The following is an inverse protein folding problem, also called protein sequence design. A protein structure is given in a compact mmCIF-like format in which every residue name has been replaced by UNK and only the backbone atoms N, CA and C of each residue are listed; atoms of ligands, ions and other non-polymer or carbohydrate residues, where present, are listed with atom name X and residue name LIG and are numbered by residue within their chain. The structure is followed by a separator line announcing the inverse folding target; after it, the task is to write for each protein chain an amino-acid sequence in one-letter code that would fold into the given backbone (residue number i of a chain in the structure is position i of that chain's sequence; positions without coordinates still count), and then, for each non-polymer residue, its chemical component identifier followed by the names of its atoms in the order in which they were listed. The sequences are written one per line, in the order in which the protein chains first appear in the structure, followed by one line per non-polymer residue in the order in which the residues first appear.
data_IF_018851026433
#
_entry.id   IF_018851026433
#
_cell.length_a   1.000
_cell.length_b   1.000
_cell.length_c   1.000
_cell.angle_alpha   90.00
_cell.angle_beta   90.00
_cell.angle_gamma   90.00
#
_symmetry.space_group_name_H-M   'P 1'
#
loop_
_entity.id
_entity.type
_entity.pdbx_description
1 polymer ?
#
# COMPACT_ATOMS: atom_id res chain seq x y z
N UNK A 1 1.73 -22.98 -3.78
CA UNK A 1 1.81 -21.80 -4.12
C UNK A 1 3.12 -21.22 -3.73
N UNK A 2 3.64 -20.25 -4.87
CA UNK A 2 5.27 -20.14 -4.93
C UNK A 2 5.21 -18.73 -4.18
N UNK A 3 6.24 -18.48 -3.55
CA UNK A 3 5.93 -17.27 -3.36
C UNK A 3 6.99 -16.40 -3.93
N UNK A 4 6.90 -15.05 -4.59
CA UNK A 4 6.94 -14.41 -5.73
C UNK A 4 8.20 -13.00 -4.44
N UNK A 5 9.69 -13.29 -4.41
CA UNK A 5 10.51 -12.31 -3.74
C UNK A 5 10.95 -11.19 -4.80
N UNK A 6 10.41 -9.83 -4.65
CA UNK A 6 10.60 -8.71 -5.33
C UNK A 6 11.38 -7.58 -4.15
N UNK A 7 12.74 -7.60 -5.06
CA UNK A 7 14.11 -6.49 -4.34
C UNK A 7 14.47 -5.47 -5.30
N UNK A 8 14.72 -4.11 -4.55
CA UNK A 8 15.16 -3.21 -5.87
C UNK A 8 15.97 -1.86 -4.79
N UNK A 9 17.07 -1.30 -4.65
CA UNK A 9 17.49 -0.68 -4.43
C UNK A 9 16.97 0.47 -4.91
N UNK A 10 16.88 1.77 -3.76
CA UNK A 10 16.42 2.77 -3.57
C UNK A 10 17.19 3.66 -3.47
N UNK A 11 18.34 4.82 -3.96
CA UNK A 11 18.88 5.26 -3.36
C UNK A 11 18.25 6.67 -3.12
N UNK A 12 17.51 6.32 -1.51
CA UNK A 12 16.88 7.08 -0.82
C UNK A 12 17.06 6.85 0.79
N UNK A 13 16.70 7.84 1.77
CA UNK A 13 16.58 7.49 2.98
C UNK A 13 15.39 6.22 3.28
N UNK A 14 15.12 5.86 4.66
CA UNK A 14 14.18 4.66 4.30
C UNK A 14 12.93 5.42 4.62
N UNK A 15 12.81 6.86 5.59
CA UNK A 15 11.69 7.56 5.99
C UNK A 15 11.28 8.25 4.92
N UNK A 16 11.86 8.70 3.87
CA UNK A 16 11.39 8.99 2.37
C UNK A 16 10.64 8.32 1.83
N UNK A 17 11.90 6.94 1.69
CA UNK A 17 10.45 5.56 1.24
C UNK A 17 9.09 5.33 1.61
N UNK A 18 9.32 5.43 3.18
CA UNK A 18 7.98 5.18 3.99
C UNK A 18 6.80 6.37 3.88
N UNK A 19 7.23 7.24 3.54
CA UNK A 19 6.60 8.78 3.14
C UNK A 19 5.95 8.56 2.10
N UNK A 20 6.58 8.26 0.68
CA UNK A 20 6.40 8.32 -0.41
C UNK A 20 5.50 7.00 -0.61
N UNK A 21 5.62 5.96 0.02
CA UNK A 21 5.07 4.69 -0.30
C UNK A 21 2.99 4.44 0.45
N UNK A 22 3.17 5.44 1.94
CA UNK A 22 2.23 5.66 2.33
C UNK A 22 1.72 7.03 2.98
N UNK A 23 2.06 8.06 2.20
CA UNK A 23 1.82 9.41 2.20
C UNK A 23 0.53 9.71 0.92
N UNK A 24 -0.46 10.33 1.90
CA UNK A 24 -2.17 10.05 0.53
C UNK A 24 -2.26 10.55 -0.79
N UNK A 25 -1.02 11.85 -0.96
CA UNK A 25 -1.03 12.56 -2.35
C UNK A 25 0.19 11.73 -2.87
N UNK A 26 1.30 11.28 -2.08
CA UNK A 26 2.27 10.82 -2.83
C UNK A 26 1.92 9.14 -3.15
N UNK A 27 1.45 8.35 -2.78
CA UNK A 27 0.24 7.09 -2.55
C UNK A 27 -0.61 7.38 -4.31
N UNK A 28 -1.05 7.96 -3.99
CA UNK A 28 -1.71 8.55 -4.96
C UNK A 28 -1.41 8.79 -6.60
N UNK A 29 0.19 9.65 -6.70
CA UNK A 29 0.67 9.79 -7.67
C UNK A 29 1.73 8.84 -8.40
N UNK A 30 2.10 7.96 -7.31
CA UNK A 30 3.44 6.23 -7.75
C UNK A 30 2.37 5.52 -8.20
N UNK A 31 0.65 5.21 -7.34
CA UNK A 31 -0.17 3.99 -8.15
C UNK A 31 -1.00 5.06 -9.19
N UNK A 32 -1.08 6.19 -10.05
CA UNK A 32 -1.14 6.51 -10.91
C UNK A 32 -1.16 5.39 -12.49
N UNK A 33 0.10 4.98 -12.10
CA UNK A 33 1.03 4.50 -13.19
C UNK A 33 0.12 2.96 -13.49
N UNK A 34 -0.57 2.08 -12.49
CA UNK A 34 -1.26 1.27 -12.74
C UNK A 34 -2.57 1.33 -12.55
N UNK A 35 -3.19 2.50 -11.51
CA UNK A 35 -4.85 2.26 -11.13
C UNK A 35 -4.61 3.94 -11.05
N UNK A 36 -4.96 4.63 -11.88
CA UNK A 36 -5.08 6.22 -12.15
C UNK A 36 -6.47 6.75 -11.12
N UNK A 37 -5.70 8.00 -10.09
CA UNK A 37 -6.63 8.33 -9.14
C UNK A 37 -6.98 7.39 -8.10
N UNK A 38 -6.17 5.98 -7.96
CA UNK A 38 -6.44 5.19 -6.94
C UNK A 38 -5.66 5.93 -5.80
N UNK A 39 -6.48 5.20 -4.37
CA UNK A 39 -6.13 6.05 -3.30
C UNK A 39 -6.38 4.82 -1.68
N UNK A 40 -5.72 5.34 -0.68
CA UNK A 40 -5.74 4.28 0.29
C UNK A 40 -6.86 4.64 1.36
N UNK A 41 -7.46 3.75 1.86
CA UNK A 41 -8.74 4.33 2.95
C UNK A 41 -8.14 3.45 4.51
N UNK A 42 -7.54 4.31 4.99
CA UNK A 42 -7.12 3.47 6.07
C UNK A 42 -7.13 4.15 7.35
N UNK A 43 -7.35 4.13 8.89
CA UNK A 43 -6.64 4.54 10.10
C UNK A 43 -5.43 4.33 10.17
N UNK A 44 -4.73 3.69 9.31
CA UNK A 44 -3.18 3.03 9.57
C UNK A 44 -3.12 2.38 11.32
N UNK A 45 -4.04 1.51 11.58
CA UNK A 45 -4.19 0.99 13.22
C UNK A 45 -3.57 -0.28 12.94
N UNK A 46 -3.32 -1.45 14.03
CA UNK A 46 -2.88 -2.90 13.49
C UNK A 46 -4.17 -3.10 13.54
N UNK A 47 -4.51 -4.19 13.29
CA UNK A 47 -5.54 -5.17 12.86
C UNK A 47 -6.54 -3.91 12.22
N UNK A 48 -6.20 -3.36 12.13
CA UNK A 48 -8.07 -2.41 11.11
C UNK A 48 -7.56 -2.79 9.69
N UNK A 49 -8.50 -2.43 8.99
CA UNK A 49 -8.64 -2.49 7.66
C UNK A 49 -8.03 -1.41 6.70
N UNK A 50 -7.57 -1.81 5.60
CA UNK A 50 -7.23 -1.13 4.77
C UNK A 50 -7.59 -1.54 3.16
N UNK A 51 -8.27 -0.34 2.81
CA UNK A 51 -8.68 -0.51 1.30
C UNK A 51 -8.15 0.34 0.37
N UNK A 52 -7.73 -0.16 -0.67
CA UNK A 52 -6.96 0.49 -2.00
C UNK A 52 -8.06 0.73 -3.07
N UNK A 53 -8.70 1.47 -3.59
CA UNK A 53 -9.81 2.02 -4.38
C UNK A 53 -9.33 2.18 -5.76
N UNK A 54 -10.12 2.03 -6.73
CA UNK A 54 -9.80 2.15 -8.28
C UNK A 54 -11.00 3.05 -8.17
N UNK A 55 -10.68 4.45 -8.43
CA UNK A 55 -12.16 5.22 -8.75
C UNK A 55 -12.73 4.75 -10.29
N UNK A 56 -11.83 3.95 -11.13
CA UNK A 56 -12.58 3.94 -12.81
C UNK A 56 -13.15 2.51 -13.03
N UNK A 57 -12.61 1.46 -11.73
CA UNK A 57 -13.50 0.39 -11.95
C UNK A 57 -14.60 0.50 -10.92
N UNK A 58 -14.17 0.81 -9.72
CA UNK A 58 -14.94 1.05 -8.52
C UNK A 58 -14.74 -0.66 -7.90
N UNK A 59 -13.37 -1.20 -8.39
CA UNK A 59 -12.74 -2.33 -7.64
C UNK A 59 -11.59 -1.89 -7.10
N UNK A 60 -11.10 -2.53 -6.26
CA UNK A 60 -10.08 -2.53 -5.28
C UNK A 60 -9.72 -3.49 -4.58
N UNK A 61 -8.31 -3.52 -3.80
CA UNK A 61 -7.90 -4.69 -2.80
C UNK A 61 -8.18 -4.22 -1.55
N UNK A 62 -8.70 -5.18 -0.62
CA UNK A 62 -8.71 -4.86 0.55
C UNK A 62 -8.12 -5.63 1.58
N UNK A 63 -7.45 -5.14 2.78
CA UNK A 63 -6.38 -6.26 3.49
C UNK A 63 -6.43 -5.77 4.84
N UNK A 64 -5.45 -6.49 5.68
CA UNK A 64 -5.63 -6.43 7.60
C UNK A 64 -4.47 -5.83 7.72
N UNK A 65 -4.16 -4.76 8.38
CA UNK A 65 -2.76 -4.20 8.77
C UNK A 65 -2.34 -5.30 10.22
N UNK A 66 -1.51 -6.72 9.61
CA UNK A 66 -1.29 -7.33 10.69
C UNK A 66 -0.26 -6.76 12.04
N UNK A 67 0.61 -6.08 11.08
CA UNK A 67 1.85 -5.89 11.87
C UNK A 67 2.17 -4.48 11.59
N UNK A 68 2.44 -2.97 12.26
CA UNK A 68 2.58 -1.96 12.16
C UNK A 68 4.20 -1.61 13.04
N UNK A 69 5.51 -2.17 12.44
CA UNK A 69 6.62 -1.57 12.98
C UNK A 69 6.96 0.31 12.61
N UNK A 70 8.06 0.41 13.36
CA UNK A 70 8.36 1.93 12.55
C UNK A 70 9.03 1.35 11.49
N UNK A 71 8.62 1.80 10.70
CA UNK A 71 9.34 1.76 8.68
C UNK A 71 9.16 0.66 8.42
N UNK A 72 7.58 -0.17 8.84
CA UNK A 72 7.79 -1.55 8.18
C UNK A 72 5.95 -1.81 8.14
N UNK A 73 5.64 -2.35 7.11
CA UNK A 73 4.24 -2.11 7.23
C UNK A 73 4.12 -3.79 6.50
N UNK A 74 3.46 -4.98 7.94
CA UNK A 74 3.13 -6.10 7.35
C UNK A 74 1.34 -6.42 6.89
N UNK A 75 1.25 -6.61 5.90
CA UNK A 75 -0.10 -6.94 5.08
C UNK A 75 -0.90 -8.42 5.29
N UNK A 76 -1.79 -9.00 5.84
CA UNK A 76 -2.20 -10.02 5.99
C UNK A 76 -3.22 -10.02 4.54
N UNK A 77 -2.53 -10.73 3.73
CA UNK A 77 -3.47 -11.37 2.09
C UNK A 77 -4.35 -10.02 1.58
N UNK A 78 -3.42 -9.54 0.32
CA UNK A 78 -4.05 -8.76 -0.77
C UNK A 78 -5.23 -9.50 -1.42
N UNK A 79 -6.61 -9.97 -1.35
CA UNK A 79 -7.47 -10.27 -1.91
C UNK A 79 -8.15 -9.28 -2.60
N UNK A 80 -7.76 -8.73 -3.79
CA UNK A 80 -7.99 -9.11 -4.98
C UNK A 80 -9.56 -9.74 -5.57
N UNK A 81 -10.67 -8.82 -5.46
CA UNK A 81 -12.15 -9.58 -5.66
C UNK A 81 -12.83 -8.88 -6.65
#
# INVERSE_FOLDING_TARGET
METLHFSININASKEKVWKILWGDKTFTDWTSVFAEGSYAVSDWMEGSRIQFIDPKSNHGMSSVIEKKFRMSLCLLSIWVK
#
